data_IF_532515527847
#
_entry.id   IF_532515527847
#
_cell.length_a   1.000
_cell.length_b   1.000
_cell.length_c   1.000
_cell.angle_alpha   90.00
_cell.angle_beta   90.00
_cell.angle_gamma   90.00
#
_symmetry.space_group_name_H-M   'P 1'
#
loop_
_entity.id
_entity.type
_entity.pdbx_description
1 polymer ?
#
# COMPACT_ATOMS: atom_id res chain seq x y z
N UNK A 1 -13.03 16.12 0.41
CA UNK A 1 -11.99 16.52 -0.76
C UNK A 1 -11.21 15.60 -1.37
N UNK A 2 -11.61 15.52 -2.34
CA UNK A 2 -9.89 14.73 -3.66
C UNK A 2 -8.90 15.64 -4.14
N UNK A 3 -7.72 14.83 -3.77
CA UNK A 3 -6.74 15.16 -4.84
C UNK A 3 -5.85 14.46 -5.73
N UNK A 4 -6.86 13.66 -6.11
CA UNK A 4 -6.42 12.79 -6.82
C UNK A 4 -4.91 12.20 -7.65
N UNK A 5 -4.50 11.83 -6.16
CA UNK A 5 -3.07 11.46 -5.71
C UNK A 5 -1.80 12.11 -6.21
N UNK A 6 -2.21 13.80 -6.14
CA UNK A 6 -1.40 14.94 -6.73
C UNK A 6 -0.93 15.43 -4.97
N UNK A 7 0.34 15.29 -5.49
CA UNK A 7 0.69 16.12 -3.82
C UNK A 7 0.88 17.77 -4.09
N UNK A 8 0.54 18.44 -4.94
CA UNK A 8 0.54 19.71 -5.25
C UNK A 8 -1.01 20.18 -4.76
N UNK A 9 -2.03 19.14 -5.04
CA UNK A 9 -3.86 19.16 -5.08
C UNK A 9 -3.67 18.84 -3.36
N UNK A 10 -2.55 18.31 -2.40
CA UNK A 10 -3.06 17.78 -1.54
C UNK A 10 -3.06 18.87 -0.82
N UNK A 11 -1.59 19.96 -0.59
CA UNK A 11 -1.47 20.69 0.02
C UNK A 11 -2.26 21.95 -0.35
N UNK A 12 -2.41 22.93 -1.50
CA UNK A 12 -4.29 22.84 -1.93
C UNK A 12 -5.23 22.34 -1.26
N UNK A 13 -5.66 21.80 -0.71
CA UNK A 13 -6.42 21.39 -0.27
C UNK A 13 -6.45 21.47 0.90
N UNK A 14 -5.47 20.68 1.65
CA UNK A 14 -5.28 20.87 3.02
C UNK A 14 -5.42 22.44 3.49
N UNK A 15 -4.35 23.40 2.78
CA UNK A 15 -4.85 24.55 3.42
C UNK A 15 -5.88 25.73 3.10
N UNK A 16 -6.92 24.81 2.14
CA UNK A 16 -8.35 25.52 1.84
C UNK A 16 -9.14 25.06 3.16
N UNK A 17 -8.83 23.74 4.02
CA UNK A 17 -9.27 23.41 5.08
C UNK A 17 -8.67 23.93 6.03
N UNK A 18 -7.62 24.48 6.36
CA UNK A 18 -7.52 24.83 7.73
C UNK A 18 -7.80 26.51 7.06
N UNK A 19 -7.61 27.24 5.87
CA UNK A 19 -8.23 28.70 6.03
C UNK A 19 -10.02 28.75 6.47
N UNK A 20 -10.84 27.43 6.58
CA UNK A 20 -11.78 27.45 6.54
C UNK A 20 -12.22 27.13 8.03
N UNK A 21 -11.14 26.92 8.48
CA UNK A 21 -10.77 26.59 10.27
C UNK A 21 -12.18 25.57 10.64
N UNK A 22 -11.56 24.12 9.97
CA UNK A 22 -12.20 23.07 10.24
C UNK A 22 -11.96 23.03 11.55
N UNK A 23 -12.78 22.02 12.60
CA UNK A 23 -12.30 21.46 13.52
C UNK A 23 -11.62 20.25 13.74
N UNK A 24 -11.68 19.72 12.69
CA UNK A 24 -10.31 18.72 12.58
C UNK A 24 -10.13 17.98 10.77
N UNK A 25 -9.14 17.27 11.22
CA UNK A 25 -9.07 16.84 9.22
C UNK A 25 -8.44 15.39 9.54
N UNK A 26 -8.97 14.47 8.84
CA UNK A 26 -9.10 13.09 8.73
C UNK A 26 -8.18 12.91 7.47
N UNK A 27 -7.09 12.40 7.10
CA UNK A 27 -6.34 12.47 6.01
C UNK A 27 -6.18 10.98 5.76
N UNK A 28 -6.46 11.21 4.10
CA UNK A 28 -6.69 9.42 3.74
C UNK A 28 -5.43 9.44 2.37
N UNK A 29 -3.93 9.62 2.63
CA UNK A 29 -3.50 9.58 1.52
C UNK A 29 -1.96 8.56 1.30
N UNK A 30 -1.81 8.59 0.43
CA UNK A 30 -0.88 7.36 0.04
C UNK A 30 0.65 7.67 0.34
N UNK A 31 0.73 8.94 0.01
CA UNK A 31 1.89 10.11 0.65
C UNK A 31 1.99 11.25 0.74
N UNK A 32 2.61 11.09 2.58
CA UNK A 32 3.07 12.15 3.05
C UNK A 32 4.55 12.31 2.74
N UNK A 33 4.18 13.84 1.90
CA UNK A 33 5.85 14.46 1.26
C UNK A 33 5.90 15.24 3.02
N UNK A 34 7.24 15.02 2.66
CA UNK A 34 7.99 16.49 3.66
C UNK A 34 7.69 18.16 3.80
N UNK A 35 6.77 18.20 2.83
CA UNK A 35 6.27 20.01 2.32
C UNK A 35 4.77 19.62 3.14
N UNK A 36 3.69 18.86 2.89
CA UNK A 36 2.49 18.24 3.58
C UNK A 36 2.78 18.00 4.83
N UNK A 37 3.64 17.38 4.99
CA UNK A 37 3.94 16.51 6.61
C UNK A 37 3.83 18.10 7.85
N UNK A 38 5.23 18.58 6.87
CA UNK A 38 5.79 20.52 7.38
C UNK A 38 3.98 21.25 7.66
N UNK A 39 3.37 21.29 6.90
CA UNK A 39 2.11 22.15 7.14
C UNK A 39 0.81 21.00 8.24
N UNK A 40 1.00 19.99 8.22
CA UNK A 40 0.42 19.21 9.03
C UNK A 40 0.92 19.53 10.42
N UNK A 41 2.02 19.56 10.73
CA UNK A 41 3.33 19.61 12.01
C UNK A 41 2.21 20.95 12.70
N UNK A 42 2.87 21.74 11.48
CA UNK A 42 2.26 23.33 11.70
C UNK A 42 1.03 23.93 12.29
N UNK A 43 0.26 22.98 11.73
CA UNK A 43 -1.32 23.05 12.14
C UNK A 43 -1.58 23.11 13.10
N UNK A 44 -2.66 24.62 13.86
CA UNK A 44 -3.07 23.82 15.10
C UNK A 44 -4.44 23.62 15.06
N UNK A 45 -4.89 23.03 13.80
CA UNK A 45 -6.55 21.83 13.94
C UNK A 45 -6.07 20.39 13.42
N UNK A 46 -6.52 20.13 14.85
CA UNK A 46 -5.86 18.22 14.84
C UNK A 46 -6.20 17.65 13.35
N UNK A 47 -5.09 16.60 13.17
CA UNK A 47 -5.30 16.23 11.93
C UNK A 47 -4.63 14.48 12.25
N UNK A 48 -5.48 13.46 12.22
CA UNK A 48 -5.26 12.43 12.33
C UNK A 48 -4.80 11.40 10.70
N UNK A 49 -4.03 10.50 10.24
CA UNK A 49 -3.69 10.29 9.24
C UNK A 49 -4.24 8.47 9.18
N UNK A 50 -5.18 8.27 8.44
CA UNK A 50 -5.47 6.96 8.18
C UNK A 50 -5.01 6.12 6.99
N UNK A 51 -4.12 5.13 7.26
CA UNK A 51 -3.72 4.43 6.14
C UNK A 51 -2.19 4.49 5.52
N UNK A 52 -2.44 6.00 6.25
CA UNK A 52 -0.62 6.61 6.23
C UNK A 52 -0.08 7.00 7.06
N UNK A 53 1.43 6.59 7.52
CA UNK A 53 2.33 6.83 8.79
C UNK A 53 2.92 7.91 8.71
N UNK A 54 3.44 8.53 9.64
CA UNK A 54 4.30 9.66 9.99
C UNK A 54 6.00 8.88 10.05
N UNK A 55 6.82 8.85 9.38
CA UNK A 55 7.81 8.84 10.00
C UNK A 55 8.45 9.10 10.96
N UNK A 56 8.34 10.09 11.77
CA UNK A 56 8.98 10.73 12.73
C UNK A 56 7.86 10.77 14.35
N UNK A 57 6.55 9.47 13.81
CA UNK A 57 6.06 9.47 14.42
C UNK A 57 5.02 10.41 15.77
N UNK A 58 4.86 11.76 15.21
CA UNK A 58 4.79 13.25 15.57
C UNK A 58 3.31 13.40 15.18
N UNK A 59 2.66 12.49 14.15
CA UNK A 59 1.02 13.29 13.78
C UNK A 59 0.34 11.66 14.16
N UNK A 60 -0.75 12.07 14.62
CA UNK A 60 -1.51 10.65 15.12
C UNK A 60 -2.14 9.67 13.85
N UNK A 61 -2.48 8.43 13.67
CA UNK A 61 -2.20 7.88 13.00
C UNK A 61 -2.96 6.18 13.10
N UNK A 62 -3.54 5.55 11.89
CA UNK A 62 -4.04 4.32 11.88
C UNK A 62 -4.31 3.75 10.65
N UNK A 63 -3.48 2.53 11.08
CA UNK A 63 -2.81 1.89 9.99
C UNK A 63 -2.95 0.14 10.53
N UNK A 64 -2.03 -0.90 9.66
CA UNK A 64 -1.71 -1.75 10.17
C UNK A 64 -0.53 -2.23 9.71
N UNK A 65 0.36 -3.32 10.27
CA UNK A 65 1.76 -3.41 10.17
C UNK A 65 1.91 -3.81 8.49
N UNK A 66 2.45 -2.50 7.71
CA UNK A 66 2.95 -3.15 6.46
C UNK A 66 3.76 -3.78 6.05
N UNK A 67 5.09 -3.49 7.44
CA UNK A 67 6.06 -4.80 6.89
C UNK A 67 5.55 -6.16 7.09
N UNK A 68 5.22 -6.11 8.36
CA UNK A 68 4.57 -7.89 8.34
C UNK A 68 3.83 -7.86 7.34
N UNK A 69 3.01 -7.57 6.77
CA UNK A 69 2.21 -7.56 5.92
C UNK A 69 2.36 -8.02 4.44
N UNK A 70 3.43 -7.48 4.61
CA UNK A 70 4.40 -8.00 3.02
C UNK A 70 5.05 -8.61 2.86
N UNK A 71 6.04 -8.99 4.02
CA UNK A 71 6.54 -10.14 4.68
C UNK A 71 5.90 -11.51 4.61
N UNK A 72 4.73 -11.30 5.03
CA UNK A 72 3.92 -12.66 5.21
C UNK A 72 3.42 -12.65 3.14
N UNK A 73 3.24 -11.89 2.59
CA UNK A 73 2.78 -12.08 1.45
C UNK A 73 3.61 -12.81 0.63
N UNK A 74 5.03 -12.18 0.17
CA UNK A 74 6.40 -12.75 0.32
C UNK A 74 6.82 -14.41 0.12
N UNK A 75 6.37 -14.46 1.66
CA UNK A 75 7.06 -15.73 2.16
C UNK A 75 5.90 -16.71 1.64
N UNK A 76 4.69 -16.64 1.69
CA UNK A 76 3.67 -17.44 0.46
C UNK A 76 4.60 -17.49 -0.66
N UNK A 77 4.59 -16.98 -1.31
CA UNK A 77 5.05 -17.14 -2.75
C UNK A 77 6.45 -18.10 -2.46
N UNK A 78 7.30 -17.63 -1.77
CA UNK A 78 8.36 -18.45 -1.75
C UNK A 78 8.30 -19.50 -0.94
N UNK A 79 7.37 -20.35 -0.10
CA UNK A 79 6.74 -21.20 0.33
C UNK A 79 6.01 -21.78 -1.08
N UNK A 80 5.56 -21.46 -2.12
CA UNK A 80 5.03 -22.05 -3.80
C UNK A 80 5.94 -22.66 -4.19
N UNK A 81 7.17 -21.94 -3.98
CA UNK A 81 8.86 -22.49 -4.47
C UNK A 81 9.39 -21.12 -5.79
N UNK A 82 8.90 -19.90 -5.69
CA UNK A 82 8.94 -18.40 -6.02
C UNK A 82 10.52 -18.63 -5.69
N UNK A 83 11.06 -18.01 -6.66
CA UNK A 83 12.90 -17.69 -6.27
C UNK A 83 12.83 -16.02 -6.73
N UNK A 84 11.92 -15.60 -8.08
CA UNK A 84 12.36 -14.27 -8.88
C UNK A 84 10.68 -13.80 -8.31
N UNK A 85 10.80 -13.04 -7.63
CA UNK A 85 9.59 -12.10 -6.71
C UNK A 85 9.74 -10.64 -7.36
N UNK A 86 8.44 -10.28 -8.03
CA UNK A 86 9.03 -8.66 -8.64
C UNK A 86 8.18 -8.51 -6.94
N UNK A 87 8.94 -6.89 -6.63
CA UNK A 87 7.51 -6.13 -5.49
C UNK A 87 7.64 -4.85 -6.88
N UNK A 88 5.96 -4.54 -7.06
CA UNK A 88 5.68 -3.48 -7.78
C UNK A 88 5.14 -2.55 -6.65
N UNK A 89 5.49 -0.79 -7.10
CA UNK A 89 5.14 -0.67 -6.46
C UNK A 89 5.47 1.18 -6.32
N UNK A 90 4.72 2.30 -6.02
CA UNK A 90 4.83 3.43 -6.52
C UNK A 90 6.43 3.89 -5.99
N UNK A 91 6.35 5.09 -6.82
CA UNK A 91 7.99 5.43 -6.04
C UNK A 91 8.58 5.24 -5.15
N UNK A 92 9.70 5.10 -4.77
CA UNK A 92 10.51 5.03 -3.64
C UNK A 92 10.31 6.48 -2.77
N UNK A 93 10.59 7.26 -3.98
CA UNK A 93 11.30 8.86 -3.44
C UNK A 93 9.78 9.38 -2.20
N UNK A 94 10.63 9.47 -1.45
CA UNK A 94 9.56 9.84 -0.17
C UNK A 94 7.84 9.34 0.56
N UNK A 95 8.13 7.79 0.58
CA UNK A 95 6.94 7.55 1.00
C UNK A 95 7.20 6.30 2.01
N UNK A 96 7.44 6.47 3.27
CA UNK A 96 7.42 5.89 4.35
C UNK A 96 6.39 4.72 4.68
N UNK A 97 5.66 4.48 3.84
CA UNK A 97 4.88 3.27 3.91
C UNK A 97 5.54 2.34 2.84
N UNK A 98 5.80 2.55 1.94
CA UNK A 98 6.47 2.41 0.51
C UNK A 98 7.51 1.50 1.36
N UNK A 99 8.26 2.33 2.24
CA UNK A 99 9.63 1.78 2.78
C UNK A 99 9.41 0.76 3.56
N UNK A 100 8.44 0.49 4.67
CA UNK A 100 7.86 -0.64 5.33
C UNK A 100 7.98 -1.84 4.49
N UNK A 101 6.94 -1.50 3.37
CA UNK A 101 6.65 -2.73 2.60
C UNK A 101 7.89 -3.38 1.82
N UNK A 102 8.75 -2.09 1.34
CA UNK A 102 9.98 -2.80 0.90
C UNK A 102 10.94 -3.49 1.76
N UNK A 103 11.05 -3.39 2.61
CA UNK A 103 11.49 -3.88 4.08
C UNK A 103 11.32 -5.00 4.34
N UNK A 104 10.23 -4.85 4.20
CA UNK A 104 9.14 -6.55 4.81
C UNK A 104 9.52 -7.54 3.39
N UNK A 105 9.12 -7.12 2.25
CA UNK A 105 9.70 -7.68 1.01
C UNK A 105 11.60 -8.55 1.01
N UNK A 106 12.33 -7.33 1.35
CA UNK A 106 14.30 -7.73 1.74
C UNK A 106 13.70 -8.82 2.53
N UNK A 107 13.29 -8.93 3.72
CA UNK A 107 13.08 -9.26 5.38
C UNK A 107 12.91 -10.83 4.81
N UNK A 108 11.75 -10.84 3.82
CA UNK A 108 11.06 -12.18 3.32
C UNK A 108 12.23 -13.31 3.01
N UNK A 109 12.77 -12.27 1.84
CA UNK A 109 14.43 -13.13 1.49
C UNK A 109 14.93 -13.39 1.99
N UNK A 110 15.61 -12.61 3.04
CA UNK A 110 16.45 -12.66 3.63
C UNK A 110 16.77 -14.11 4.28
N UNK A 111 15.31 -14.52 5.03
CA UNK A 111 14.82 -14.78 5.39
C UNK A 111 14.64 -16.40 5.07
N UNK A 112 14.46 -16.56 4.06
CA UNK A 112 14.99 -17.58 2.90
C UNK A 112 15.91 -17.93 2.28
N UNK A 113 16.67 -16.91 2.47
CA UNK A 113 18.21 -16.96 1.63
C UNK A 113 18.19 -16.84 0.20
N UNK A 114 17.14 -16.17 0.10
CA UNK A 114 17.63 -15.14 -1.30
C UNK A 114 17.84 -14.06 -1.50
N UNK A 115 18.44 -13.99 -2.71
CA UNK A 115 19.71 -12.70 -2.78
C UNK A 115 18.59 -11.58 -3.19
N UNK A 116 18.62 -10.72 -2.31
CA UNK A 116 18.13 -9.52 -2.83
C UNK A 116 18.80 -8.89 -4.14
N UNK A 117 17.69 -8.72 -5.23
CA UNK A 117 17.78 -8.16 -6.66
C UNK A 117 16.82 -6.68 -6.51
N UNK A 118 17.41 -5.61 -7.00
CA UNK A 118 16.63 -4.41 -7.08
C UNK A 118 16.15 -4.43 -8.47
N UNK A 119 16.68 -5.07 -9.00
CA UNK A 119 15.81 -5.07 -10.90
C UNK A 119 14.46 -5.68 -10.48
N UNK A 120 14.71 -6.46 -9.78
CA UNK A 120 13.16 -7.09 -9.11
C UNK A 120 11.87 -5.86 -8.27
N UNK A 121 12.50 -4.73 -8.12
CA UNK A 121 11.49 -3.45 -7.86
C UNK A 121 11.18 -3.06 -8.89
N UNK A 122 10.20 -2.75 -9.06
CA UNK A 122 9.48 -2.02 -10.42
C UNK A 122 8.47 -0.75 -9.69
N UNK A 123 9.14 0.15 -9.75
CA UNK A 123 8.50 1.43 -9.89
C UNK A 123 7.33 1.78 -10.84
N UNK A 124 6.22 1.92 -10.46
CA UNK A 124 5.52 2.32 -12.30
C UNK A 124 4.22 3.15 -11.09
N UNK A 125 3.68 4.06 -12.27
CA UNK A 125 2.33 4.41 -11.87
C UNK A 125 0.90 3.21 -11.33
N UNK A 126 0.44 3.36 -10.29
CA UNK A 126 -0.80 2.22 -9.88
C UNK A 126 -1.68 2.40 -10.83
N UNK A 127 -1.48 2.32 -12.07
CA UNK A 127 -2.79 2.57 -12.45
C UNK A 127 -2.71 0.83 -13.64
N UNK A 128 -3.96 0.95 -14.13
CA UNK A 128 -3.99 -0.66 -14.60
C UNK A 128 -2.93 -0.30 -15.72
N UNK A 129 -2.32 0.63 -16.66
CA UNK A 129 -2.37 0.64 -17.86
C UNK A 129 -0.80 0.34 -17.84
N UNK A 130 -0.43 0.70 -16.46
CA UNK A 130 1.43 0.65 -16.00
C UNK A 130 1.35 -0.87 -15.79
N UNK A 131 0.36 -1.36 -14.86
CA UNK A 131 0.44 -2.87 -14.64
C UNK A 131 0.61 -3.67 -15.98
N UNK A 132 -0.03 -3.67 -16.81
CA UNK A 132 -0.34 -4.28 -18.18
C UNK A 132 0.77 -4.28 -18.51
N UNK A 133 1.42 -3.23 -18.87
CA UNK A 133 2.68 -3.11 -19.82
C UNK A 133 3.72 -3.47 -18.82
N UNK A 134 3.20 -3.93 -17.83
CA UNK A 134 4.58 -4.38 -16.72
C UNK A 134 5.03 -5.75 -17.24
N UNK A 135 4.24 -6.66 -17.58
CA UNK A 135 3.57 -8.07 -18.04
C UNK A 135 5.67 -8.59 -18.78
N UNK A 136 5.63 -7.87 -19.71
CA UNK A 136 6.73 -8.46 -20.39
C UNK A 136 8.33 -8.39 -19.64
N UNK A 137 7.89 -6.99 -19.14
CA UNK A 137 9.40 -6.47 -18.65
C UNK A 137 9.67 -7.82 -17.38
N UNK A 138 8.82 -7.99 -16.83
CA UNK A 138 8.63 -9.54 -15.69
C UNK A 138 8.90 -10.74 -16.04
N UNK A 139 8.58 -11.27 -17.31
CA UNK A 139 8.56 -12.40 -18.01
C UNK A 139 9.79 -12.58 -18.95
N UNK A 140 10.40 -11.09 -19.43
CA UNK A 140 11.45 -11.36 -19.69
C UNK A 140 13.01 -11.88 -18.97
N UNK A 141 12.95 -10.85 -17.49
CA UNK A 141 13.77 -10.80 -15.96
C UNK A 141 13.51 -12.59 -16.15
N UNK A 142 12.66 -13.26 -16.53
CA UNK A 142 12.45 -14.74 -16.04
C UNK A 142 11.79 -14.61 -14.85
N UNK A 143 10.90 -13.63 -14.18
CA UNK A 143 10.02 -13.46 -12.78
C UNK A 143 8.84 -14.20 -12.70
N UNK A 144 9.09 -15.21 -12.08
CA UNK A 144 7.30 -15.94 -11.46
C UNK A 144 6.25 -15.45 -11.03
N UNK A 145 6.76 -14.56 -10.01
CA UNK A 145 5.84 -13.60 -8.79
C UNK A 145 5.61 -12.39 -8.53
N UNK A 146 4.53 -11.70 -8.28
CA UNK A 146 4.75 -10.62 -7.95
C UNK A 146 3.89 -10.44 -6.37
N UNK A 147 4.71 -9.43 -6.02
CA UNK A 147 3.73 -8.53 -4.68
C UNK A 147 3.31 -7.06 -5.50
N UNK A 148 2.30 -6.58 -5.66
CA UNK A 148 1.91 -5.41 -6.02
C UNK A 148 1.03 -5.01 -5.15
N UNK A 149 1.00 -3.46 -5.24
CA UNK A 149 0.81 -2.51 -3.76
C UNK A 149 0.06 -2.22 -3.88
N UNK A 150 -0.68 -2.35 -4.99
CA UNK A 150 -2.27 -1.77 -5.04
C UNK A 150 -3.09 -2.64 -6.50
N UNK A 151 -4.66 -2.55 -6.10
CA UNK A 151 -5.17 -3.55 -6.82
C UNK A 151 -5.63 -3.14 -7.97
N UNK A 152 -5.45 -2.03 -8.71
CA UNK A 152 -5.59 -1.70 -10.46
C UNK A 152 -4.40 -1.96 -10.93
N UNK A 153 -3.21 -2.12 -10.46
CA UNK A 153 -1.98 -2.28 -11.19
C UNK A 153 -1.97 -3.68 -11.12
N UNK A 154 -2.76 -4.24 -9.91
CA UNK A 154 -2.26 -5.92 -10.26
C UNK A 154 -3.06 -5.87 -11.30
N UNK A 155 -4.45 -5.87 -11.27
CA UNK A 155 -5.13 -6.33 -12.26
C UNK A 155 -4.77 -5.91 -13.59
N UNK A 156 -4.28 -4.84 -14.07
CA UNK A 156 -3.51 -4.79 -15.01
C UNK A 156 -2.70 -5.59 -15.28
N UNK A 157 -1.63 -6.11 -14.79
CA UNK A 157 -0.58 -7.11 -14.68
C UNK A 157 -1.21 -8.45 -14.87
N UNK A 158 -2.14 -8.92 -14.14
CA UNK A 158 -3.14 -10.14 -14.73
C UNK A 158 -3.39 -10.37 -15.89
N UNK A 159 -3.33 -9.35 -16.42
CA UNK A 159 -4.26 -8.80 -18.20
C UNK A 159 -3.08 -9.18 -18.95
N UNK A 160 -2.07 -8.46 -18.42
CA UNK A 160 -0.86 -8.32 -19.71
C UNK A 160 -0.23 -9.81 -19.60
N UNK A 161 -0.49 -10.43 -18.02
CA UNK A 161 0.17 -11.95 -18.22
C UNK A 161 -0.84 -12.87 -19.23
N UNK A 162 -2.17 -12.66 -19.62
CA UNK A 162 -3.13 -13.19 -19.70
C UNK A 162 -2.36 -13.09 -21.57
N UNK A 163 -2.70 -11.94 -21.99
CA UNK A 163 -1.92 -11.44 -22.95
C UNK A 163 -0.89 -12.01 -23.64
N UNK A 164 -0.10 -12.23 -23.21
CA UNK A 164 1.46 -13.49 -23.24
C UNK A 164 0.87 -14.51 -23.09
N UNK A 165 -0.50 -15.38 -22.61
CA UNK A 165 -0.49 -17.00 -22.50
C UNK A 165 -0.14 -17.21 -21.58
N UNK A 166 0.10 -16.38 -20.30
CA UNK A 166 0.32 -17.31 -18.96
C UNK A 166 -0.34 -17.47 -18.37
N UNK A 167 -0.39 -18.80 -17.73
CA UNK A 167 -1.24 -19.15 -16.43
C UNK A 167 -1.21 -18.77 -15.20
N UNK A 168 -2.26 -18.24 -14.32
CA UNK A 168 -2.25 -17.32 -13.35
C UNK A 168 -3.20 -18.79 -12.45
N UNK A 169 -2.81 -19.60 -11.71
CA UNK A 169 -1.41 -19.20 -10.49
C UNK A 169 -0.51 -19.97 -11.21
N UNK A 170 -0.50 -20.92 -11.86
CA UNK A 170 0.19 -22.21 -12.57
C UNK A 170 1.44 -21.54 -13.12
N UNK A 171 1.75 -21.08 -14.05
CA UNK A 171 3.02 -20.10 -14.35
C UNK A 171 3.89 -19.06 -13.89
N UNK A 172 2.38 -17.84 -13.40
CA UNK A 172 3.21 -16.75 -12.59
C UNK A 172 1.62 -16.31 -11.27
N UNK A 173 2.42 -16.40 -10.32
CA UNK A 173 0.96 -15.77 -8.77
C UNK A 173 1.52 -14.65 -8.45
N UNK A 174 0.38 -14.25 -8.38
CA UNK A 174 0.57 -12.44 -8.09
C UNK A 174 -0.47 -12.47 -6.79
N UNK A 175 0.29 -11.65 -5.90
CA UNK A 175 -0.89 -10.77 -4.27
C UNK A 175 -0.91 -9.48 -4.91
N UNK A 176 -1.62 -8.87 -4.70
CA UNK A 176 -2.48 -7.36 -4.66
C UNK A 176 -2.23 -7.23 -3.00
N UNK A 177 -2.73 -5.86 -2.90
CA UNK A 177 -3.10 -5.03 -1.77
C UNK A 177 -4.10 -4.10 -1.27
N UNK A 178 -4.63 -3.89 -0.64
CA UNK A 178 -5.96 -3.14 -0.36
C UNK A 178 -7.14 -4.05 -0.31
N UNK A 179 -7.56 -4.87 -1.28
CA UNK A 179 -9.01 -6.02 -1.38
C UNK A 179 -9.88 -5.17 -1.24
N UNK A 180 -9.88 -4.04 -2.83
CA UNK A 180 -10.85 -3.51 -3.13
C UNK A 180 -11.93 -4.35 -4.36
N UNK A 181 -12.97 -3.88 -4.88
CA UNK A 181 -14.26 -4.61 -5.44
C UNK A 181 -13.26 -5.58 -6.63
N UNK A 182 -12.31 -4.60 -7.10
CA UNK A 182 -11.64 -5.63 -8.40
C UNK A 182 -11.10 -6.91 -8.13
N UNK A 183 -10.30 -7.03 -7.32
CA UNK A 183 -9.81 -8.69 -6.47
C UNK A 183 -10.63 -9.20 -6.77
N UNK A 184 -12.20 -9.07 -6.69
CA UNK A 184 -13.24 -10.46 -6.69
C UNK A 184 -13.89 -10.20 -8.20
N UNK A 185 -13.53 -9.19 -9.16
CA UNK A 185 -14.06 -9.14 -9.98
C UNK A 185 -12.99 -9.93 -11.16
N UNK A 186 -11.93 -9.77 -10.97
CA UNK A 186 -10.88 -10.25 -11.98
C UNK A 186 -11.32 -12.30 -12.28
N UNK A 187 -10.70 -12.57 -13.20
CA UNK A 187 -10.45 -14.00 -13.54
C UNK A 187 -9.26 -14.49 -13.88
N UNK A 188 -8.02 -14.81 -12.93
CA UNK A 188 -8.31 -15.84 -11.99
C UNK A 188 -8.94 -14.64 -10.83
N UNK A 189 -9.26 -14.65 -9.64
CA UNK A 189 -9.77 -14.03 -8.37
C UNK A 189 -8.25 -14.04 -7.64
N UNK A 190 -8.55 -12.23 -7.75
CA UNK A 190 -6.88 -11.86 -6.94
C UNK A 190 -6.93 -12.07 -5.49
N UNK A 191 -5.59 -12.80 -4.60
CA UNK A 191 -4.99 -12.82 -3.69
C UNK A 191 -4.44 -11.52 -3.26
N UNK A 192 -5.02 -11.26 -2.24
CA UNK A 192 -4.77 -9.86 -1.87
C UNK A 192 -4.32 -9.56 0.16
N UNK A 193 -3.76 -8.89 0.18
CA UNK A 193 -3.05 -8.07 1.64
C UNK A 193 -4.61 -7.21 1.87
N UNK A 194 -5.73 -7.60 3.09
CA UNK A 194 -6.80 -6.68 3.11
C UNK A 194 -6.71 -6.34 4.64
N UNK A 195 -6.32 -4.80 4.29
CA UNK A 195 -6.85 -4.18 5.62
C UNK A 195 -8.26 -3.95 5.94
N UNK A 196 -8.28 -3.65 7.17
CA UNK A 196 -9.55 -3.31 7.41
C UNK A 196 -10.22 -2.12 7.41
N UNK A 197 -10.44 -2.00 6.33
CA UNK A 197 -10.02 -0.22 5.71
C UNK A 197 -11.72 0.31 6.41
N UNK A 198 -12.85 -0.21 6.55
CA UNK A 198 -13.54 0.24 7.57
C UNK A 198 -13.24 1.13 8.78
N UNK A 199 -12.76 -0.27 9.59
CA UNK A 199 -11.80 -0.07 10.79
C UNK A 199 -11.60 1.17 11.02
N UNK A 200 -10.15 0.81 9.94
CA UNK A 200 -9.20 2.24 10.16
C UNK A 200 -9.89 3.54 10.24
N UNK A 201 -10.76 3.80 9.17
CA UNK A 201 -11.26 4.90 8.87
C UNK A 201 -12.26 5.31 10.37
N UNK A 202 -13.26 3.98 10.65
CA UNK A 202 -13.92 4.38 12.05
C UNK A 202 -12.77 4.39 13.46
N UNK A 203 -11.55 3.68 13.57
CA UNK A 203 -10.80 4.48 14.71
C UNK A 203 -10.05 5.60 14.38
N UNK A 204 -9.89 5.93 13.22
CA UNK A 204 -9.16 6.99 13.02
C UNK A 204 -10.07 8.41 13.25
N UNK A 205 -11.41 8.28 12.92
CA UNK A 205 -12.22 9.04 13.14
C UNK A 205 -12.14 9.51 14.52
N UNK A 206 -12.72 8.30 15.31
CA UNK A 206 -12.59 7.99 16.77
C UNK A 206 -11.19 9.07 17.38
N UNK A 207 -10.36 8.60 17.05
CA UNK A 207 -9.28 8.76 17.37
C UNK A 207 -8.74 10.69 17.37
N UNK A 208 -9.01 11.18 15.92
CA UNK A 208 -9.90 12.70 15.59
C UNK A 208 -10.82 13.31 17.16
N UNK A 209 -11.98 12.72 16.94
CA UNK A 209 -13.18 13.22 18.07
C UNK A 209 -12.35 13.40 19.28
N UNK A 210 -11.68 12.28 20.29
CA UNK A 210 -10.66 12.57 21.14
C UNK A 210 -9.84 13.34 21.29
N UNK A 211 -9.00 13.70 20.59
CA UNK A 211 -8.09 14.96 20.19
C UNK A 211 -8.92 16.17 19.90
N UNK A 212 -9.56 16.37 19.26
CA UNK A 212 -10.35 17.77 18.98
C UNK A 212 -11.28 18.06 20.62
N UNK A 213 -11.59 17.17 21.10
CA UNK A 213 -12.28 17.26 23.00
C UNK A 213 -10.93 17.13 23.40
N UNK A 214 -9.82 17.36 23.18
CA UNK A 214 -9.00 17.62 24.33
C UNK A 214 -8.77 16.31 25.18
N UNK A 215 -9.47 15.30 25.21
CA UNK A 215 -9.43 14.03 25.50
C UNK A 215 -7.73 13.82 25.93
N UNK A 216 -7.80 12.75 27.09
CA UNK A 216 -6.35 12.07 27.01
C UNK A 216 -6.81 11.19 26.13
N UNK A 217 -5.27 10.82 25.34
CA UNK A 217 -4.99 9.37 24.50
C UNK A 217 -3.89 8.82 24.45
N UNK A 218 -4.42 7.74 25.00
CA UNK A 218 -3.18 6.75 25.44
C UNK A 218 -2.71 6.31 24.14
N UNK A 219 -2.81 6.31 23.23
CA UNK A 219 -1.99 5.71 21.74
C UNK A 219 -2.49 6.58 20.64
N UNK A 220 -1.35 7.52 20.13
CA UNK A 220 -1.67 8.01 19.21
C UNK A 220 -1.31 7.54 17.73
N UNK A 221 -0.68 6.48 18.10
CA UNK A 221 -0.20 5.52 16.33
C UNK A 221 -1.29 4.09 17.04
N UNK A 222 -2.04 3.93 15.89
CA UNK A 222 -3.01 2.37 16.30
C UNK A 222 -2.99 1.76 15.00
N UNK A 223 -2.04 0.30 15.29
CA UNK A 223 -1.96 -0.53 14.51
C UNK A 223 -3.35 -1.32 14.00
N UNK A 224 -3.97 -1.79 13.62
CA UNK A 224 -4.99 -2.59 13.43
C UNK A 224 -4.63 -3.72 12.63
N UNK A 225 -5.25 -4.84 13.04
CA UNK A 225 -4.83 -6.60 12.68
C UNK A 225 -5.45 -6.62 11.26
N UNK A 226 -4.78 -6.96 10.21
CA UNK A 226 -4.78 -7.75 8.77
C UNK A 226 -5.56 -8.78 8.66
N UNK A 227 -5.84 -9.11 7.63
CA UNK A 227 -6.11 -10.61 6.42
C UNK A 227 -4.73 -10.59 5.52
N UNK A 228 -5.11 -11.82 4.97
CA UNK A 228 -4.29 -12.15 3.43
C UNK A 228 -5.67 -12.85 3.49
N UNK A 229 -6.38 -12.37 2.13
CA UNK A 229 -7.33 -13.25 1.59
C UNK A 229 -6.75 -13.72 0.31
N UNK A 230 -6.69 -15.27 0.43
CA UNK A 230 -5.95 -16.13 -0.43
C UNK A 230 -7.69 -16.22 -1.11
N UNK A 231 -6.88 -16.41 -2.68
CA UNK A 231 -7.86 -16.19 -3.50
C UNK A 231 -7.77 -16.95 -4.78
N UNK A 232 -7.76 -17.09 -6.07
CA UNK A 232 -6.90 -17.86 -7.47
C UNK A 232 -6.08 -17.49 -7.89
N UNK A 233 -5.24 -16.66 -7.86
CA UNK A 233 -4.00 -16.15 -8.22
C UNK A 233 -2.54 -16.59 -7.46
N UNK A 234 -3.07 -17.73 -6.35
CA UNK A 234 -1.84 -18.20 -5.66
C UNK A 234 -2.51 -19.32 -6.02
N UNK A 235 -1.50 -20.37 -5.33
CA UNK A 235 -1.52 -21.39 -4.81
C UNK A 235 -2.06 -21.89 -3.38
#
# INVERSE_FOLDING_TARGET
ANSDQNNHKEIQVLNTLLSKQVDGILYMGNNLTPELRAEIVRSKTPIVLAGTIDSDHVVASVNIDYKVATQEAVQKLIENGHKKIAFVTPSLKNTFATDLRLDGYKEALAVAKIDYNEKFVCEIPLTYQAGEALADKLLHAGITAAVVTDDEAAVGLLNGLYDHGVNVPKDFEVISSHNSKLTKMTRPTLTTIAPPLYDIGAVAMRLLTKIMNKEEVADTEITLPYKIEYRQTTK
#
